data_IF_137399613132
#
_entry.id   IF_137399613132
#
_cell.length_a   1.000
_cell.length_b   1.000
_cell.length_c   1.000
_cell.angle_alpha   90.00
_cell.angle_beta   90.00
_cell.angle_gamma   90.00
#
_symmetry.space_group_name_H-M   'P 1'
#
loop_
_entity.id
_entity.type
_entity.pdbx_description
1 polymer ?
#
# COMPACT_ATOMS: atom_id res chain seq x y z
N UNK A 1 11.20 -3.21 -10.27
CA UNK A 1 9.67 -2.77 -9.97
C UNK A 1 9.24 -1.52 -10.25
N UNK A 2 9.79 -0.53 -8.95
CA UNK A 2 9.41 1.10 -9.87
C UNK A 2 10.30 1.48 -10.43
N UNK A 3 10.78 1.18 -11.43
CA UNK A 3 10.86 1.69 -12.91
C UNK A 3 10.22 0.93 -13.76
N UNK A 4 9.73 -0.26 -13.90
CA UNK A 4 8.89 -1.08 -14.74
C UNK A 4 7.16 -0.33 -14.62
N UNK A 5 6.89 0.40 -13.38
CA UNK A 5 5.55 1.20 -12.83
C UNK A 5 5.82 2.88 -13.23
N UNK A 6 7.29 3.39 -14.38
CA UNK A 6 7.43 4.52 -13.60
C UNK A 6 6.90 5.22 -12.11
N UNK A 7 7.00 4.75 -11.37
CA UNK A 7 6.91 4.90 -9.68
C UNK A 7 7.77 5.23 -9.18
N UNK A 8 7.73 6.69 -8.29
CA UNK A 8 8.58 6.93 -6.97
C UNK A 8 9.00 6.23 -6.02
N UNK A 9 7.47 5.91 -5.62
CA UNK A 9 7.41 5.42 -4.21
C UNK A 9 6.62 4.02 -4.10
N UNK A 10 6.78 3.41 -3.00
CA UNK A 10 6.04 2.15 -3.08
C UNK A 10 5.89 2.32 -1.01
N UNK A 11 4.72 1.93 -0.63
CA UNK A 11 4.48 1.39 0.40
C UNK A 11 3.74 -0.15 0.73
N UNK A 12 3.90 -0.68 1.40
CA UNK A 12 3.07 -1.74 1.81
C UNK A 12 2.87 -1.65 3.22
N UNK A 13 1.52 -1.72 3.84
CA UNK A 13 1.00 -1.66 4.74
C UNK A 13 -0.03 -3.19 5.16
N UNK A 14 1.16 -3.62 5.70
CA UNK A 14 0.58 -4.82 6.45
C UNK A 14 -0.44 -4.97 8.14
N UNK A 15 -1.70 -5.51 8.04
CA UNK A 15 -2.71 -5.36 8.87
C UNK A 15 -2.05 -6.40 10.29
N UNK A 16 -1.95 -5.87 11.55
CA UNK A 16 -1.45 -6.59 12.59
C UNK A 16 -0.68 -7.53 12.34
N UNK A 17 0.42 -7.83 11.56
CA UNK A 17 1.53 -8.29 10.83
C UNK A 17 2.98 -7.41 10.91
N UNK A 18 3.88 -8.63 11.36
CA UNK A 18 5.33 -7.38 11.51
C UNK A 18 5.39 -9.03 10.44
N UNK A 19 6.50 -8.63 9.60
CA UNK A 19 7.62 -9.81 8.47
C UNK A 19 8.65 -9.01 8.75
N UNK A 20 10.06 -9.95 9.28
CA UNK A 20 11.25 -9.40 9.34
C UNK A 20 11.81 -9.37 7.46
N UNK A 21 12.02 -7.55 7.23
CA UNK A 21 12.37 -7.27 6.14
C UNK A 21 13.98 -6.58 6.11
N UNK A 22 14.34 -6.37 4.92
CA UNK A 22 15.67 -5.36 5.08
C UNK A 22 15.34 -4.07 5.03
N UNK A 23 15.91 -3.08 5.90
CA UNK A 23 15.69 -1.18 6.34
C UNK A 23 15.47 -0.54 4.97
N UNK A 24 15.61 -1.11 3.83
CA UNK A 24 15.18 -0.78 2.14
C UNK A 24 13.75 -1.09 1.72
N UNK A 25 13.47 -2.47 2.11
CA UNK A 25 11.87 -2.58 1.95
C UNK A 25 10.81 -1.89 2.26
N UNK A 26 9.92 -0.82 1.42
CA UNK A 26 8.91 0.17 2.58
C UNK A 26 8.15 -0.68 2.75
N UNK A 27 7.87 -1.82 4.10
CA UNK A 27 7.12 -2.45 4.55
C UNK A 27 6.28 -1.95 5.87
N UNK A 28 5.56 -2.00 6.31
CA UNK A 28 4.91 -1.33 7.45
C UNK A 28 4.08 -2.24 7.99
N UNK A 29 3.80 -2.19 9.22
CA UNK A 29 3.08 -2.69 10.22
C UNK A 29 1.75 -1.96 10.67
N UNK A 30 0.66 -1.76 10.10
CA UNK A 30 -0.21 -0.86 10.98
C UNK A 30 -1.09 -1.44 11.73
N UNK A 31 -1.98 -1.49 12.67
CA UNK A 31 -2.92 -1.77 13.51
C UNK A 31 -4.15 -1.77 12.85
N UNK A 32 -5.46 -2.47 12.86
CA UNK A 32 -6.18 -2.93 11.79
C UNK A 32 -7.40 -1.78 13.04
N UNK A 33 -7.37 -1.18 13.83
CA UNK A 33 -8.01 -0.37 14.94
C UNK A 33 -7.43 1.03 14.45
N UNK A 34 -6.04 1.57 13.93
CA UNK A 34 -5.58 2.49 13.63
C UNK A 34 -6.48 3.64 13.14
N UNK A 35 -6.72 4.27 13.62
CA UNK A 35 -8.02 6.06 13.50
C UNK A 35 -7.61 6.28 11.95
N UNK A 36 -6.03 6.59 11.75
CA UNK A 36 -5.18 7.05 10.17
C UNK A 36 -6.02 5.65 9.53
N UNK A 37 -6.18 4.36 9.14
CA UNK A 37 -6.59 3.38 8.87
C UNK A 37 -8.20 3.59 8.29
N UNK A 38 -8.63 4.41 9.14
CA UNK A 38 -9.98 4.24 8.50
C UNK A 38 -10.39 4.91 7.49
N UNK A 39 -9.79 5.70 6.95
CA UNK A 39 -9.87 6.53 6.04
C UNK A 39 -9.90 5.94 4.59
N UNK A 40 -9.64 4.30 4.16
CA UNK A 40 -8.95 3.27 3.34
C UNK A 40 -10.22 2.49 3.73
N UNK A 41 -10.76 2.42 4.80
CA UNK A 41 -11.86 0.83 4.83
C UNK A 41 -12.80 0.99 3.66
N UNK A 42 -12.88 2.05 2.97
CA UNK A 42 -14.33 1.84 1.69
C UNK A 42 -13.28 1.10 0.48
N UNK A 43 -12.00 1.45 0.71
CA UNK A 43 -11.37 1.09 -0.44
C UNK A 43 -10.89 -0.57 -0.01
N UNK A 44 -10.26 -1.38 1.29
CA UNK A 44 -9.99 -2.40 1.42
C UNK A 44 -11.75 -3.28 1.68
N UNK A 45 -12.80 -2.58 2.08
CA UNK A 45 -14.28 -3.47 2.11
C UNK A 45 -14.36 -3.85 0.15
N UNK A 46 -14.22 -3.06 -0.24
CA UNK A 46 -14.26 -2.91 -2.19
C UNK A 46 -12.94 -4.14 -2.56
N UNK A 47 -12.11 -4.61 -2.06
CA UNK A 47 -10.86 -4.72 -2.83
C UNK A 47 -10.39 -4.43 -4.10
N UNK A 48 -10.91 -3.45 -4.70
CA UNK A 48 -10.82 -3.10 -6.01
C UNK A 48 -9.49 -2.05 -5.98
N UNK A 49 -8.92 -2.24 -6.93
CA UNK A 49 -7.50 -1.60 -6.81
C UNK A 49 -8.12 -0.13 -7.17
N UNK A 50 -7.69 1.21 -6.89
CA UNK A 50 -7.61 2.46 -7.47
C UNK A 50 -6.81 3.63 -7.87
N UNK A 51 -7.09 3.94 -9.05
CA UNK A 51 -6.24 4.79 -9.42
C UNK A 51 -6.88 6.31 -9.56
N UNK A 52 -5.32 7.25 -8.90
CA UNK A 52 -6.14 8.36 -9.22
C UNK A 52 -5.12 9.72 -8.12
N UNK A 53 -6.17 10.75 -7.95
CA UNK A 53 -5.40 11.47 -6.82
C UNK A 53 -5.82 11.01 -5.29
N UNK A 54 -5.07 11.33 -4.54
CA UNK A 54 -5.24 10.72 -2.73
C UNK A 54 -5.77 12.61 -2.13
N UNK A 55 -6.02 12.24 -1.29
CA UNK A 55 -6.39 13.84 -0.25
C UNK A 55 -5.07 13.59 0.53
N UNK A 56 -4.64 15.30 0.89
CA UNK A 56 -3.10 15.11 1.63
C UNK A 56 -2.85 14.07 2.71
N UNK A 57 -4.41 14.06 3.70
CA UNK A 57 -4.32 12.97 4.90
C UNK A 57 -3.50 11.53 4.52
N UNK A 58 -4.26 11.23 3.88
CA UNK A 58 -3.89 9.93 2.87
C UNK A 58 -2.57 10.03 2.59
N UNK A 59 -2.27 10.94 1.54
CA UNK A 59 -0.77 10.46 1.12
C UNK A 59 0.15 11.16 1.86
N UNK A 60 0.07 11.72 3.24
CA UNK A 60 0.97 11.90 4.31
C UNK A 60 1.16 10.68 4.98
N UNK A 61 -0.20 9.75 5.22
CA UNK A 61 -0.04 8.66 5.88
C UNK A 61 -0.12 7.73 4.79
N UNK A 62 0.63 7.72 4.03
CA UNK A 62 1.07 6.50 3.30
C UNK A 62 2.90 6.73 2.77
N UNK A 63 3.14 7.91 2.89
CA UNK A 63 4.18 8.30 2.15
C UNK A 63 5.14 9.15 2.96
N UNK A 64 4.54 9.67 4.40
CA UNK A 64 4.96 10.89 4.74
C UNK A 64 5.83 12.25 4.37
N UNK A 65 6.97 12.32 4.75
CA UNK A 65 7.41 13.70 4.10
C UNK A 65 8.15 13.37 2.59
N UNK A 66 7.73 12.05 1.99
CA UNK A 66 7.80 12.21 0.82
C UNK A 66 6.29 12.34 -0.47
N UNK A 67 5.40 12.28 0.62
CA UNK A 67 3.98 13.06 0.44
C UNK A 67 3.94 14.28 -0.13
N UNK A 68 4.47 15.14 -0.70
CA UNK A 68 4.00 15.95 -0.96
C UNK A 68 4.68 16.30 -2.93
N UNK A 69 5.30 14.88 -2.61
CA UNK A 69 5.89 14.97 -4.50
C UNK A 69 5.39 13.80 -4.88
N UNK A 70 4.30 13.39 -3.79
CA UNK A 70 3.03 12.36 -5.01
C UNK A 70 2.27 13.34 -5.74
N UNK A 71 1.83 12.78 -7.37
CA UNK A 71 0.97 13.98 -7.62
C UNK A 71 -0.05 12.60 -8.02
N UNK A 72 -0.13 11.23 -8.95
CA UNK A 72 -0.74 10.46 -8.53
C UNK A 72 -0.30 9.30 -7.83
N UNK A 73 -1.48 8.26 -7.59
CA UNK A 73 -1.39 7.02 -6.73
C UNK A 73 -1.94 5.89 -7.40
N UNK A 74 -1.71 4.58 -7.20
CA UNK A 74 -2.44 3.47 -7.23
C UNK A 74 -2.48 2.73 -5.70
N UNK A 75 -3.79 2.49 -4.99
CA UNK A 75 -4.01 2.11 -3.91
C UNK A 75 -4.39 0.55 -4.20
N UNK A 76 -3.98 -0.15 -3.66
CA UNK A 76 -3.97 -1.79 -3.99
C UNK A 76 -4.02 -2.49 -2.96
N UNK A 77 -5.24 -3.45 -2.57
CA UNK A 77 -6.26 -3.94 -1.67
C UNK A 77 -4.70 -5.10 -1.57
N UNK A 78 -4.61 -5.56 -0.57
CA UNK A 78 -3.73 -6.78 -0.48
C UNK A 78 -4.89 -7.86 0.20
N UNK A 79 -6.16 -8.17 0.01
CA UNK A 79 -6.94 -8.63 1.23
C UNK A 79 -7.64 -8.29 2.38
N UNK A 80 -7.40 -9.61 2.96
CA UNK A 80 -7.25 -9.06 4.91
C UNK A 80 -5.86 -8.99 5.30
N UNK A 81 -4.80 -8.72 4.64
CA UNK A 81 -3.56 -8.59 5.35
C UNK A 81 -3.09 -7.28 4.87
N UNK A 82 -3.72 -6.58 4.16
CA UNK A 82 -3.53 -5.18 4.27
C UNK A 82 -4.15 -4.61 2.92
N UNK A 83 -3.00 -3.29 2.58
CA UNK A 83 -2.87 -2.40 1.38
C UNK A 83 -1.23 -2.01 0.83
N UNK A 84 -1.30 -1.83 -0.78
CA UNK A 84 -0.01 -1.64 -1.04
C UNK A 84 -0.07 -0.35 -2.04
N UNK A 85 0.48 0.60 -2.03
CA UNK A 85 0.15 1.81 -2.63
C UNK A 85 1.49 2.41 -3.32
N UNK A 86 1.26 2.76 -4.63
CA UNK A 86 2.35 3.11 -5.19
C UNK A 86 2.23 4.52 -5.85
N UNK A 87 3.14 5.36 -5.70
CA UNK A 87 3.07 7.19 -6.17
C UNK A 87 4.24 7.30 -6.89
N UNK A 88 3.41 8.02 -7.72
CA UNK A 88 4.46 8.93 -9.00
C UNK A 88 3.76 10.46 -8.57
N UNK A 89 5.28 10.98 -9.40
CA UNK A 89 5.54 12.77 -9.09
C UNK A 89 4.97 13.18 -10.31
N UNK A 90 4.47 12.25 -11.39
CA UNK A 90 3.91 12.62 -12.87
C UNK A 90 2.16 12.31 -12.50
N UNK A 91 1.59 13.44 -12.80
CA UNK A 91 0.08 13.41 -12.53
C UNK A 91 -0.75 12.74 -13.53
N UNK A 92 -0.66 12.56 -14.61
CA UNK A 92 -0.62 11.30 -15.63
C UNK A 92 -0.17 9.75 -15.74
N UNK A 93 0.42 9.83 -14.45
CA UNK A 93 0.52 7.82 -14.03
C UNK A 93 -0.10 7.18 -14.35
N UNK A 94 -0.91 7.55 -12.59
CA UNK A 94 -1.88 6.57 -11.99
C UNK A 94 -3.37 7.48 -12.37
N UNK A 95 -3.58 7.69 -14.10
CA UNK A 95 -4.98 7.82 -13.51
C UNK A 95 -6.14 7.21 -13.69
N UNK A 96 -7.41 7.93 -12.99
CA UNK A 96 -8.99 6.87 -13.02
C UNK A 96 -8.70 6.31 -14.47
N UNK A 97 -9.08 4.81 -14.04
CA UNK A 97 -9.46 4.30 -15.79
C UNK A 97 -8.05 3.64 -16.41
N UNK A 98 -7.27 3.52 -16.13
CA UNK A 98 -6.14 3.23 -16.41
C UNK A 98 -6.09 1.49 -15.58
N UNK A 99 -6.01 0.62 -16.64
CA UNK A 99 -5.54 -0.44 -16.56
C UNK A 99 -5.31 -1.33 -15.47
N UNK A 100 -5.32 -1.80 -14.34
CA UNK A 100 -4.79 -2.45 -12.86
C UNK A 100 -4.34 -4.05 -13.00
N UNK A 101 -5.11 -4.49 -14.50
CA UNK A 101 -3.84 -5.95 -14.35
C UNK A 101 -2.84 -6.43 -13.59
N UNK A 102 -1.70 -5.70 -13.64
CA UNK A 102 -0.60 -6.20 -13.49
C UNK A 102 -0.11 -5.53 -12.25
N UNK A 103 -1.07 -4.31 -11.45
CA UNK A 103 -1.29 -4.20 -10.46
C UNK A 103 -1.97 -5.21 -9.63
N UNK A 104 -2.93 -6.11 -10.06
CA UNK A 104 -3.77 -6.67 -8.93
C UNK A 104 -3.04 -8.25 -9.09
N UNK A 105 -2.59 -8.57 -10.51
CA UNK A 105 -1.41 -9.56 -10.54
C UNK A 105 -0.41 -9.42 -9.38
N UNK A 106 0.33 -8.61 -8.71
CA UNK A 106 1.34 -7.98 -8.05
C UNK A 106 0.58 -8.14 -6.81
N UNK A 107 -0.54 -7.68 -6.53
CA UNK A 107 -1.02 -7.64 -5.31
C UNK A 107 -1.15 -9.77 -4.81
N UNK A 108 -1.58 -10.47 -5.92
CA UNK A 108 -1.71 -11.63 -6.04
C UNK A 108 -0.52 -12.41 -5.51
N UNK A 109 0.77 -12.02 -6.03
CA UNK A 109 2.14 -12.83 -5.85
C UNK A 109 2.54 -11.74 -4.74
N UNK A 110 2.27 -11.13 -4.06
CA UNK A 110 2.62 -10.73 -2.09
C UNK A 110 2.25 -11.46 -1.55
N UNK A 111 0.15 -10.82 -1.81
CA UNK A 111 -0.89 -12.07 -1.04
C UNK A 111 0.10 -13.23 -0.84
N UNK A 112 0.27 -13.80 -1.83
CA UNK A 112 0.49 -15.70 -1.87
C UNK A 112 1.88 -16.16 -0.96
N UNK A 113 2.95 -15.06 -1.07
CA UNK A 113 3.53 -14.93 -0.30
C UNK A 113 3.69 -14.71 0.67
N UNK A 114 2.92 -13.66 1.46
CA UNK A 114 2.88 -13.16 2.76
C UNK A 114 1.88 -14.90 3.84
N UNK A 115 1.15 -15.57 2.71
CA UNK A 115 0.66 -16.64 3.00
C UNK A 115 1.17 -18.11 3.62
N UNK A 116 2.35 -17.88 2.86
CA UNK A 116 3.44 -18.84 3.05
C UNK A 116 4.95 -18.33 4.49
N UNK A 117 4.85 -16.68 4.51
CA UNK A 117 5.50 -16.44 5.62
C UNK A 117 4.79 -16.44 7.16
N UNK A 118 5.50 -17.24 8.31
CA UNK A 118 5.18 -17.16 9.75
C UNK A 118 5.12 -15.77 10.24
N UNK A 119 3.70 -15.69 10.56
CA UNK A 119 3.24 -14.34 10.91
C UNK A 119 4.03 -14.36 12.50
N UNK A 120 5.26 -13.14 12.37
CA UNK A 120 5.45 -12.76 14.08
C UNK A 120 4.53 -12.29 14.70
N UNK A 121 3.97 -12.81 15.71
CA UNK A 121 2.81 -12.16 16.54
C UNK A 121 3.48 -10.65 17.08
N UNK A 122 2.60 -9.58 16.81
CA UNK A 122 3.38 -8.64 17.35
C UNK A 122 3.46 -8.68 18.82
N UNK A 123 4.89 -8.55 19.04
CA UNK A 123 5.26 -8.61 20.65
C UNK A 123 4.08 -7.17 21.47
N UNK A 124 3.42 -7.54 22.10
CA UNK A 124 2.66 -6.54 22.78
C UNK A 124 3.63 -6.13 23.77
N UNK A 125 4.17 -4.68 23.94
CA UNK A 125 4.57 -3.82 24.92
C UNK A 125 4.01 -3.60 25.90
N UNK A 126 4.18 -4.53 26.66
CA UNK A 126 3.08 -3.62 28.36
C UNK A 126 3.67 -2.67 28.66
#
# INVERSE_FOLDING_TARGET
MLEEFNADILNISLLDREVATDETTPLFSVRRDEPDLQQFQSHLDKGETVCGRLNRNKLDFLFGQRAQWVQSTALIPLGDDGLMAVGSSDPARFYPGMGTLFLDLLATVVTSRLATEEPRAQRRSA
#
